data_IF_009206725014
#
_entry.id   IF_009206725014
#
_cell.length_a   1.000
_cell.length_b   1.000
_cell.length_c   1.000
_cell.angle_alpha   90.00
_cell.angle_beta   90.00
_cell.angle_gamma   90.00
#
_symmetry.space_group_name_H-M   'P 1'
#
loop_
_entity.id
_entity.type
_entity.pdbx_description
1 polymer ?
#
# COMPACT_ATOMS: atom_id res chain seq x y z
N UNK A 1 19.98 -8.65 17.94
CA UNK A 1 20.01 -7.91 16.75
C UNK A 1 18.70 -7.90 16.17
N UNK A 2 18.45 -6.78 15.93
CA UNK A 2 17.26 -6.32 15.26
C UNK A 2 17.60 -6.26 13.82
N UNK A 3 16.50 -6.63 12.76
CA UNK A 3 16.17 -6.24 11.67
C UNK A 3 15.28 -4.92 11.52
N UNK A 4 15.81 -3.91 10.41
CA UNK A 4 14.84 -2.56 10.09
C UNK A 4 14.33 -2.48 8.80
N UNK A 5 13.46 -2.65 8.70
CA UNK A 5 12.78 -2.43 7.09
C UNK A 5 11.81 -1.36 7.03
N UNK A 6 12.68 -0.42 6.12
CA UNK A 6 12.11 1.19 5.69
C UNK A 6 11.68 1.49 4.56
N UNK A 7 10.41 1.09 4.10
CA UNK A 7 9.59 1.89 3.22
C UNK A 7 9.12 3.00 3.23
N UNK A 8 10.12 3.83 2.32
CA UNK A 8 9.82 5.34 2.07
C UNK A 8 8.93 5.38 1.13
N UNK A 9 7.63 5.30 0.94
CA UNK A 9 6.86 5.87 0.15
C UNK A 9 6.56 7.26 -0.41
N UNK A 10 5.91 7.66 -1.28
CA UNK A 10 5.86 8.64 -1.92
C UNK A 10 4.93 9.81 -1.23
N UNK A 11 3.95 8.95 -0.18
CA UNK A 11 3.18 9.99 1.20
C UNK A 11 3.75 9.70 2.29
N UNK A 12 3.85 8.78 2.46
CA UNK A 12 4.38 7.65 3.93
C UNK A 12 5.23 7.16 4.20
N UNK A 13 6.64 6.84 5.41
CA UNK A 13 6.94 5.81 5.21
C UNK A 13 6.58 5.47 6.46
N UNK A 14 6.98 4.00 6.39
CA UNK A 14 7.05 2.64 6.72
C UNK A 14 7.67 2.28 7.56
N UNK A 15 8.05 1.52 8.92
CA UNK A 15 9.19 1.03 9.32
C UNK A 15 8.66 -0.13 10.11
N UNK A 16 9.06 -1.14 10.21
CA UNK A 16 9.14 -2.57 10.38
C UNK A 16 10.38 -2.84 11.76
N UNK A 17 10.14 -3.14 13.11
CA UNK A 17 11.62 -3.68 13.82
C UNK A 17 11.11 -5.09 14.26
N UNK A 18 11.96 -5.96 13.26
CA UNK A 18 11.55 -7.25 13.93
C UNK A 18 12.89 -7.93 14.62
N UNK A 19 13.04 -8.85 15.79
CA UNK A 19 13.83 -9.38 16.10
C UNK A 19 14.04 -10.70 15.63
N UNK A 20 15.44 -10.27 14.84
CA UNK A 20 16.21 -11.66 13.90
C UNK A 20 16.23 -12.79 14.40
N UNK A 21 16.32 -13.38 15.94
CA UNK A 21 15.70 -14.20 16.08
C UNK A 21 14.70 -15.11 16.60
N UNK A 22 13.78 -14.33 16.97
CA UNK A 22 12.25 -14.71 17.02
C UNK A 22 11.42 -14.63 15.69
N UNK A 23 11.86 -13.84 14.57
CA UNK A 23 10.86 -13.22 14.04
C UNK A 23 9.52 -12.34 14.63
N UNK A 24 9.87 -12.22 15.68
CA UNK A 24 8.96 -11.19 16.11
C UNK A 24 8.52 -9.45 16.16
N UNK A 25 7.89 -9.52 15.58
CA UNK A 25 7.58 -8.12 15.08
C UNK A 25 7.59 -7.00 16.69
N UNK A 26 8.52 -6.34 16.96
CA UNK A 26 8.46 -5.65 18.17
C UNK A 26 7.98 -4.15 17.88
N UNK A 27 7.80 -3.54 16.87
CA UNK A 27 7.45 -2.04 16.76
C UNK A 27 7.20 -2.23 15.34
N UNK A 28 5.89 -1.12 14.76
CA UNK A 28 5.53 -1.35 13.19
C UNK A 28 4.98 0.60 13.62
N UNK A 29 5.73 1.64 13.01
CA UNK A 29 5.17 2.68 12.97
C UNK A 29 5.25 3.49 11.40
N UNK A 30 4.44 4.33 11.40
CA UNK A 30 4.46 5.57 9.92
C UNK A 30 5.00 7.00 10.28
N UNK A 31 5.60 7.35 9.86
CA UNK A 31 5.78 9.06 9.29
C UNK A 31 5.24 9.59 8.08
N UNK A 32 4.77 11.03 8.06
CA UNK A 32 4.54 11.21 6.81
C UNK A 32 5.85 11.42 5.62
N UNK A 33 5.87 11.18 4.40
CA UNK A 33 7.63 11.30 3.73
C UNK A 33 7.69 13.05 3.93
N UNK A 34 6.43 13.83 3.92
CA UNK A 34 6.83 14.80 3.50
C UNK A 34 7.47 15.68 2.23
N UNK A 35 8.20 16.70 2.27
CA UNK A 35 9.04 17.49 1.20
C UNK A 35 9.89 16.65 0.85
N UNK A 36 11.25 16.01 2.21
CA UNK A 36 12.08 15.02 1.88
C UNK A 36 12.47 14.06 2.11
N UNK A 37 12.52 12.83 1.26
CA UNK A 37 13.01 11.56 1.77
C UNK A 37 14.09 11.43 2.50
N UNK A 38 15.01 12.35 2.46
CA UNK A 38 16.02 12.30 2.99
C UNK A 38 16.29 12.53 4.19
N UNK A 39 15.53 13.79 4.61
CA UNK A 39 15.45 14.05 6.19
C UNK A 39 14.51 13.20 6.67
N UNK A 40 13.06 12.14 6.23
CA UNK A 40 12.47 11.45 6.56
C UNK A 40 13.48 10.07 7.44
N UNK A 41 13.95 9.75 6.60
CA UNK A 41 15.24 9.17 6.40
C UNK A 41 15.92 9.14 7.94
N UNK A 42 16.52 10.32 7.86
CA UNK A 42 17.55 11.24 9.43
C UNK A 42 16.65 10.70 10.19
N UNK A 43 15.22 11.53 10.70
CA UNK A 43 14.13 11.28 11.81
C UNK A 43 14.31 10.16 11.95
N UNK A 44 13.92 8.56 10.95
CA UNK A 44 13.82 7.63 11.34
C UNK A 44 15.22 7.15 12.20
N UNK A 45 16.05 7.41 11.63
CA UNK A 45 17.68 6.94 12.09
C UNK A 45 17.20 7.11 13.55
N UNK A 46 16.97 8.60 13.59
CA UNK A 46 17.59 9.41 15.46
C UNK A 46 16.28 8.42 16.12
N UNK A 47 14.96 8.21 15.94
CA UNK A 47 13.88 7.49 16.72
C UNK A 47 14.49 5.97 16.97
N UNK A 48 14.80 5.04 15.86
CA UNK A 48 15.39 3.72 16.04
C UNK A 48 16.93 4.19 17.01
N UNK A 49 18.01 4.70 16.76
CA UNK A 49 18.61 5.02 17.56
C UNK A 49 18.48 5.22 18.99
N UNK A 50 17.31 5.90 19.05
CA UNK A 50 16.58 6.06 20.61
C UNK A 50 16.20 5.17 21.57
N UNK A 51 15.89 3.70 20.58
CA UNK A 51 15.31 3.02 21.70
C UNK A 51 16.38 1.84 21.74
N UNK A 52 17.46 2.54 21.93
CA UNK A 52 18.38 1.03 22.50
C UNK A 52 18.35 -0.14 22.21
N UNK A 53 18.00 -0.56 21.19
CA UNK A 53 17.90 -1.84 20.29
C UNK A 53 19.11 -3.26 20.32
N UNK A 54 20.46 -2.25 20.48
CA UNK A 54 21.87 -3.07 20.46
C UNK A 54 22.02 -3.08 18.87
N UNK A 55 22.57 -4.64 18.35
CA UNK A 55 22.72 -4.20 16.60
C UNK A 55 21.49 -4.47 16.14
N UNK A 56 21.84 -3.82 15.18
CA UNK A 56 20.68 -3.19 13.82
C UNK A 56 21.35 -3.41 12.70
N UNK A 57 20.06 -3.96 11.44
CA UNK A 57 20.49 -4.10 10.21
C UNK A 57 19.55 -3.77 9.26
N UNK A 58 19.99 -2.50 8.83
CA UNK A 58 18.94 -1.98 8.02
C UNK A 58 18.58 -2.05 6.32
N UNK A 59 17.38 -2.32 6.00
CA UNK A 59 16.71 -2.78 4.98
C UNK A 59 16.09 -1.58 4.18
N UNK A 60 16.53 -0.88 3.17
CA UNK A 60 15.36 0.12 2.49
C UNK A 60 15.03 -0.43 1.23
N UNK A 61 13.64 0.12 1.08
CA UNK A 61 12.69 -0.41 0.07
C UNK A 61 11.73 1.19 -0.11
N UNK A 62 10.56 0.89 -1.31
CA UNK A 62 9.91 2.27 -1.54
C UNK A 62 10.64 3.09 -2.61
N UNK A 63 9.97 4.36 -3.32
CA UNK A 63 10.08 5.17 -4.10
C UNK A 63 11.54 5.69 -3.54
N UNK A 64 11.34 5.91 -2.37
CA UNK A 64 12.45 6.87 -1.60
C UNK A 64 13.71 6.27 -0.94
N UNK A 65 13.93 5.07 -1.77
CA UNK A 65 15.05 4.08 -0.43
C UNK A 65 16.29 4.46 -1.19
N UNK A 66 16.24 5.40 -2.30
CA UNK A 66 18.26 5.87 -2.52
C UNK A 66 18.29 6.64 -1.11
N UNK A 67 17.35 7.32 -0.96
CA UNK A 67 17.73 8.27 0.35
C UNK A 67 17.74 8.20 1.91
N UNK A 68 18.20 6.82 1.93
CA UNK A 68 18.36 5.72 3.13
C UNK A 68 20.14 5.61 2.99
N UNK A 69 20.54 6.92 3.57
CA UNK A 69 22.36 6.54 2.95
C UNK A 69 22.51 5.47 4.77
N UNK A 70 22.50 4.92 5.25
CA UNK A 70 22.21 4.23 6.47
C UNK A 70 22.19 3.03 6.20
N UNK A 71 21.24 2.67 4.87
CA UNK A 71 20.80 1.08 4.71
C UNK A 71 22.00 0.60 4.49
N UNK A 72 22.04 -0.80 5.23
CA UNK A 72 23.26 -2.16 5.12
C UNK A 72 22.59 -2.55 3.06
N UNK A 73 21.06 -2.48 3.10
CA UNK A 73 21.26 -2.89 1.96
C UNK A 73 19.32 -2.37 1.44
N UNK A 74 19.49 -2.17 -0.16
CA UNK A 74 18.28 -1.79 -0.41
C UNK A 74 17.61 -3.01 -1.62
N UNK A 75 16.74 -2.97 -1.66
CA UNK A 75 15.71 -3.89 -2.56
C UNK A 75 14.44 -3.49 -3.44
N UNK A 76 14.29 -3.60 -4.25
CA UNK A 76 12.62 -3.61 -4.88
C UNK A 76 11.45 -3.89 -3.92
N UNK A 77 10.43 -2.77 -4.34
CA UNK A 77 9.34 -2.35 -3.71
C UNK A 77 8.37 -3.97 -3.79
N UNK A 78 8.39 -4.65 -5.06
CA UNK A 78 7.57 -5.44 -5.64
C UNK A 78 8.15 -6.70 -4.59
N UNK A 79 9.55 -6.81 -4.36
CA UNK A 79 10.30 -7.76 -3.98
C UNK A 79 9.40 -8.00 -2.16
N UNK A 80 9.68 -6.86 -1.52
CA UNK A 80 9.20 -6.10 -0.19
C UNK A 80 7.98 -6.15 -0.08
N UNK A 81 7.02 -6.19 -0.95
CA UNK A 81 5.73 -5.79 -0.70
C UNK A 81 5.54 -7.63 -0.86
N UNK A 82 5.81 -8.58 -1.94
CA UNK A 82 5.21 -9.54 -1.87
C UNK A 82 6.03 -10.49 -0.93
N UNK A 83 6.64 -10.37 0.25
CA UNK A 83 7.24 -11.16 1.29
C UNK A 83 6.43 -10.58 2.64
N UNK A 84 6.43 -9.34 2.41
CA UNK A 84 5.25 -9.05 4.07
C UNK A 84 3.91 -9.43 3.37
N UNK A 85 3.50 -9.36 2.57
CA UNK A 85 1.68 -9.83 1.97
C UNK A 85 2.06 -11.22 2.55
N UNK A 86 3.09 -12.53 2.19
CA UNK A 86 3.47 -13.89 2.34
C UNK A 86 3.49 -14.06 3.70
N UNK A 87 3.77 -13.09 4.49
CA UNK A 87 4.08 -13.22 5.83
C UNK A 87 2.54 -13.61 6.77
N UNK A 88 1.70 -12.36 5.82
CA UNK A 88 0.32 -12.62 6.01
C UNK A 88 -0.38 -14.04 5.84
N UNK A 89 -0.37 -13.98 4.67
CA UNK A 89 -1.34 -14.56 4.16
C UNK A 89 -0.70 -16.36 3.86
N UNK A 90 0.66 -16.48 3.68
CA UNK A 90 0.82 -18.18 4.19
C UNK A 90 1.13 -19.05 2.83
N UNK A 91 -0.01 -18.30 1.71
CA UNK A 91 -0.39 -19.17 0.88
C UNK A 91 -0.21 -18.30 -0.56
N UNK A 92 -0.12 -18.59 -1.45
CA UNK A 92 -0.53 -18.29 -2.73
C UNK A 92 -1.70 -17.64 -3.87
N UNK A 93 -1.21 -16.05 -3.88
CA UNK A 93 -2.53 -15.33 -3.86
C UNK A 93 -1.78 -14.15 -4.85
N UNK A 94 -2.65 -13.17 -5.20
CA UNK A 94 -1.94 -12.00 -6.09
C UNK A 94 -2.18 -10.88 -4.94
N UNK A 95 -1.23 -10.06 -4.62
CA UNK A 95 -1.01 -8.86 -4.04
C UNK A 95 -1.09 -7.69 -4.67
N UNK A 96 -2.56 -6.86 -4.16
CA UNK A 96 -3.21 -5.59 -4.56
C UNK A 96 -2.00 -4.37 -3.59
N UNK A 97 -1.34 -3.93 -4.17
CA UNK A 97 -0.42 -3.05 -3.29
C UNK A 97 -1.44 -1.52 -3.88
N UNK A 98 -1.82 -1.04 -3.55
CA UNK A 98 -2.48 0.45 -3.43
C UNK A 98 -1.42 1.68 -2.56
N UNK A 99 -0.72 2.42 -3.66
CA UNK A 99 0.02 3.21 -3.01
C UNK A 99 -0.62 4.75 -3.37
N UNK A 100 0.13 5.57 -2.56
CA UNK A 100 0.15 7.05 -2.55
C UNK A 100 -0.03 7.69 -4.45
N UNK A 101 0.56 7.11 -4.87
CA UNK A 101 1.31 7.68 -6.71
C UNK A 101 0.83 6.14 -7.35
N UNK A 102 1.28 5.17 -7.51
CA UNK A 102 0.98 3.70 -8.11
C UNK A 102 0.05 2.66 -7.35
N UNK A 103 -0.25 2.00 -8.22
CA UNK A 103 -0.60 0.71 -7.72
C UNK A 103 -0.41 -0.66 -8.85
N UNK A 104 0.04 -1.77 -7.69
CA UNK A 104 0.68 -3.17 -8.29
C UNK A 104 -0.10 -4.51 -7.94
N UNK A 105 0.17 -5.05 -8.64
CA UNK A 105 -0.63 -6.38 -9.06
C UNK A 105 0.77 -7.42 -8.84
N UNK A 106 0.31 -8.11 -8.17
CA UNK A 106 2.07 -9.19 -7.87
C UNK A 106 1.66 -10.29 -7.26
N UNK A 107 2.06 -11.44 -8.21
CA UNK A 107 1.57 -13.21 -8.30
C UNK A 107 2.84 -13.72 -7.81
N UNK A 108 1.99 -14.09 -6.23
CA UNK A 108 3.03 -15.03 -5.75
C UNK A 108 2.85 -16.22 -5.78
N UNK A 109 3.08 -17.10 -6.13
CA UNK A 109 3.78 -18.53 -6.12
C UNK A 109 5.04 -19.57 -5.78
N UNK A 110 4.45 -19.95 -4.58
CA UNK A 110 5.71 -20.49 -3.40
C UNK A 110 6.34 -19.54 -2.57
N UNK A 111 5.57 -18.68 -1.99
CA UNK A 111 6.01 -17.64 -1.56
C UNK A 111 7.20 -16.70 -2.68
N UNK A 112 7.14 -16.87 -3.87
CA UNK A 112 8.56 -16.00 -4.93
C UNK A 112 7.31 -15.31 -5.65
N UNK A 113 8.26 -14.32 -6.05
CA UNK A 113 7.72 -13.35 -7.29
C UNK A 113 7.65 -14.28 -8.42
N UNK A 114 6.30 -14.60 -9.38
CA UNK A 114 6.37 -15.39 -10.69
C UNK A 114 5.86 -13.73 -11.39
N UNK A 115 5.18 -13.13 -11.28
CA UNK A 115 5.16 -11.90 -12.13
C UNK A 115 4.36 -10.46 -11.57
N UNK A 116 4.16 -9.26 -12.34
CA UNK A 116 3.64 -8.24 -11.91
C UNK A 116 3.32 -7.09 -12.95
N UNK A 117 2.27 -6.58 -12.73
CA UNK A 117 1.79 -4.97 -13.29
C UNK A 117 1.64 -4.48 -12.29
N UNK A 118 2.24 -3.31 -12.83
CA UNK A 118 2.14 -1.89 -12.37
C UNK A 118 1.51 -0.74 -13.05
N UNK A 119 0.40 0.15 -12.28
CA UNK A 119 0.08 1.49 -12.69
C UNK A 119 0.97 2.39 -12.29
N UNK A 120 2.14 3.10 -12.53
CA UNK A 120 2.92 4.25 -12.10
C UNK A 120 3.07 5.66 -13.04
N UNK A 121 2.17 5.30 -14.07
CA UNK A 121 1.88 6.33 -14.75
C UNK A 121 0.71 7.31 -14.70
N UNK A 122 -0.65 6.96 -13.94
CA UNK A 122 -1.49 7.32 -14.15
C UNK A 122 -2.49 7.50 -12.86
N UNK A 123 -2.57 8.35 -12.09
CA UNK A 123 -3.17 8.10 -10.85
C UNK A 123 -4.47 7.87 -10.38
N UNK A 124 -5.53 7.45 -11.34
CA UNK A 124 -6.29 6.66 -11.43
C UNK A 124 -6.27 5.63 -11.00
N UNK A 125 -6.98 5.27 -10.05
CA UNK A 125 -6.73 4.38 -9.23
C UNK A 125 -6.09 3.62 -8.43
N UNK A 126 -5.45 5.15 -7.70
CA UNK A 126 -4.56 5.13 -6.51
C UNK A 126 -4.67 6.21 -5.73
N UNK A 127 -4.29 5.60 -4.77
CA UNK A 127 -4.42 6.90 -3.35
C UNK A 127 -4.36 8.25 -3.89
N UNK A 128 -3.72 8.88 -4.36
CA UNK A 128 -4.02 10.03 -5.39
C UNK A 128 -5.00 10.84 -5.85
N UNK A 129 -5.94 9.70 -6.34
CA UNK A 129 -7.08 9.69 -7.12
C UNK A 129 -8.10 9.93 -5.97
N UNK A 130 -8.17 9.19 -4.85
CA UNK A 130 -9.19 9.24 -3.87
C UNK A 130 -9.05 10.69 -3.06
N UNK A 131 -7.35 11.14 -2.94
CA UNK A 131 -6.87 12.09 -2.10
C UNK A 131 -7.85 13.56 -2.65
N UNK A 132 -7.86 13.71 -4.66
CA UNK A 132 -8.16 14.76 -5.16
C UNK A 132 -9.73 14.74 -5.02
N UNK A 133 -10.47 13.50 -5.33
CA UNK A 133 -12.01 13.45 -5.26
C UNK A 133 -12.10 13.87 -3.70
N UNK A 134 -11.47 13.47 -2.32
CA UNK A 134 -11.80 13.49 -1.03
C UNK A 134 -12.11 14.75 -0.97
N UNK A 135 -11.02 15.83 -1.19
CA UNK A 135 -10.45 17.15 -0.83
C UNK A 135 -11.69 17.79 -1.69
N UNK A 136 -12.05 17.70 -3.26
CA UNK A 136 -13.37 18.04 -3.95
C UNK A 136 -14.70 17.88 -3.07
N UNK A 137 -14.96 16.92 -2.27
CA UNK A 137 -16.00 16.50 -1.68
C UNK A 137 -15.90 17.43 -0.01
N UNK A 138 -14.86 17.83 0.34
CA UNK A 138 -14.51 18.19 1.69
C UNK A 138 -14.40 17.36 2.91
N UNK A 139 -14.26 16.33 2.52
CA UNK A 139 -14.24 14.79 3.16
C UNK A 139 -12.89 14.14 3.55
N UNK A 140 -12.40 13.43 4.36
CA UNK A 140 -11.22 12.59 4.31
C UNK A 140 -11.16 10.88 3.79
N UNK A 141 -10.95 10.10 3.49
CA UNK A 141 -11.04 9.01 3.02
C UNK A 141 -11.62 7.78 3.57
N UNK A 142 -11.42 8.09 5.26
CA UNK A 142 -12.57 7.18 6.01
C UNK A 142 -14.34 7.98 5.70
N UNK A 143 -14.34 9.22 5.93
CA UNK A 143 -15.69 9.86 5.75
C UNK A 143 -16.15 9.28 4.31
N UNK A 144 -15.30 9.23 3.24
CA UNK A 144 -15.87 9.12 2.14
C UNK A 144 -16.24 8.02 1.86
N UNK A 145 -15.33 6.88 2.21
CA UNK A 145 -15.86 5.31 2.49
C UNK A 145 -17.39 5.23 3.09
N UNK A 146 -17.53 6.18 4.51
CA UNK A 146 -18.93 6.07 5.17
C UNK A 146 -20.13 6.44 4.40
N UNK A 147 -19.61 7.83 3.76
CA UNK A 147 -20.74 8.30 2.49
C UNK A 147 -21.02 7.61 1.95
N UNK A 148 -19.93 6.61 1.06
CA UNK A 148 -20.30 5.46 -0.15
C UNK A 148 -21.20 4.69 0.20
N UNK A 149 -21.20 4.18 1.68
CA UNK A 149 -22.08 2.90 2.08
C UNK A 149 -23.31 3.45 2.22
N UNK A 150 -23.77 4.33 2.06
CA UNK A 150 -25.27 5.70 2.37
C UNK A 150 -25.80 6.13 0.91
N UNK A 151 -24.65 5.49 -0.04
CA UNK A 151 -25.83 5.77 -1.48
C UNK A 151 -26.84 5.49 -1.79
N UNK A 152 -27.94 5.66 -2.17
CA UNK A 152 -29.48 5.66 -2.85
C UNK A 152 -29.37 5.47 -4.09
N UNK A 153 -28.77 5.87 -4.69
CA UNK A 153 -28.19 5.67 -6.42
C UNK A 153 -27.18 5.25 -7.28
N UNK A 154 -27.07 4.43 -7.99
CA UNK A 154 -26.04 4.09 -8.88
C UNK A 154 -25.96 5.47 -9.85
N UNK A 155 -24.83 5.69 -9.58
CA UNK A 155 -24.25 7.05 -10.65
C UNK A 155 -22.77 6.17 -10.51
N UNK A 156 -22.24 6.68 -12.39
CA UNK A 156 -21.16 7.01 -12.35
C UNK A 156 -19.71 8.09 -12.93
N UNK A 157 -19.10 7.55 -12.76
CA UNK A 157 -17.78 9.04 -13.08
C UNK A 157 -17.45 8.16 -14.67
N UNK A 158 -17.42 8.88 -15.53
CA UNK A 158 -16.66 8.38 -17.14
C UNK A 158 -15.45 8.95 -17.20
N UNK A 159 -15.16 9.48 -16.52
CA UNK A 159 -13.66 10.13 -16.67
C UNK A 159 -12.60 9.27 -16.41
N UNK A 160 -11.87 8.77 -16.76
CA UNK A 160 -11.04 7.82 -16.84
C UNK A 160 -9.57 8.78 -16.28
N UNK A 161 -9.15 9.95 -16.31
CA UNK A 161 -8.47 10.82 -15.90
C UNK A 161 -8.85 11.41 -14.92
N UNK A 162 -7.85 11.81 -13.54
CA UNK A 162 -8.15 12.47 -12.52
C UNK A 162 -9.11 13.71 -12.62
N UNK A 163 -7.75 14.48 -13.23
CA UNK A 163 -8.50 15.92 -14.15
C UNK A 163 -10.16 16.10 -14.27
N UNK A 164 -10.29 15.61 -15.34
CA UNK A 164 -11.58 15.61 -15.99
C UNK A 164 -12.78 14.77 -14.76
N UNK A 165 -11.99 13.88 -14.25
CA UNK A 165 -13.11 13.03 -12.94
C UNK A 165 -13.50 14.39 -12.05
N UNK A 166 -12.14 14.90 -12.00
CA UNK A 166 -12.42 15.79 -10.73
C UNK A 166 -13.67 17.11 -11.41
N UNK A 167 -13.58 17.36 -12.58
CA UNK A 167 -14.92 18.90 -13.31
C UNK A 167 -16.10 18.26 -13.78
N UNK A 168 -16.03 16.36 -13.57
CA UNK A 168 -17.43 15.88 -13.18
C UNK A 168 -18.27 15.94 -12.43
N UNK A 169 -17.01 15.77 -11.37
CA UNK A 169 -17.60 15.91 -9.26
C UNK A 169 -18.49 17.15 -9.76
N UNK A 170 -17.75 18.80 -10.11
CA UNK A 170 -18.47 19.68 -9.83
C UNK A 170 -19.70 19.81 -10.75
N UNK A 171 -19.71 18.81 -11.93
CA UNK A 171 -20.75 19.19 -12.24
C UNK A 171 -22.22 18.83 -11.59
N UNK A 172 -22.05 17.60 -11.09
CA UNK A 172 -22.70 16.10 -10.64
C UNK A 172 -23.11 17.01 -9.09
N UNK A 173 -22.17 18.03 -8.63
CA UNK A 173 -22.73 18.73 -7.52
C UNK A 173 -23.35 19.85 -7.71
N UNK A 174 -23.08 20.66 -9.00
CA UNK A 174 -24.16 21.56 -9.55
C UNK A 174 -25.59 21.09 -10.29
N UNK A 175 -25.70 19.99 -10.43
CA UNK A 175 -26.88 19.25 -10.48
C UNK A 175 -27.88 18.82 -9.49
N UNK A 176 -27.39 18.99 -7.56
CA UNK A 176 -27.66 18.72 -6.90
C UNK A 176 -27.68 17.01 -6.65
N UNK A 177 -26.60 16.54 -6.79
CA UNK A 177 -26.43 15.24 -6.84
C UNK A 177 -25.92 15.09 -5.13
N UNK A 178 -26.21 13.74 -4.17
CA UNK A 178 -25.68 13.93 -3.21
C UNK A 178 -24.36 13.51 -2.61
N UNK A 179 -24.16 14.31 -2.36
CA UNK A 179 -22.52 14.03 -1.59
C UNK A 179 -22.48 12.24 -1.53
N UNK A 180 -23.19 11.40 -0.99
CA UNK A 180 -23.17 9.99 -1.09
C UNK A 180 -23.35 8.85 -1.90
N UNK A 181 -23.98 10.10 -3.17
CA UNK A 181 -23.98 8.76 -4.26
C UNK A 181 -22.51 9.70 -5.09
N UNK A 182 -21.90 10.64 -5.29
CA UNK A 182 -20.58 10.96 -5.73
C UNK A 182 -19.96 10.17 -5.11
N UNK A 183 -19.72 9.84 -3.25
CA UNK A 183 -18.46 9.23 -2.98
C UNK A 183 -18.61 7.76 -3.65
N UNK A 184 -19.45 7.39 -3.74
CA UNK A 184 -20.00 5.69 -4.21
C UNK A 184 -19.09 5.92 -5.56
N UNK A 185 -19.42 6.24 -6.63
CA UNK A 185 -19.02 6.35 -7.92
C UNK A 185 -17.49 6.74 -7.98
N UNK A 186 -17.26 7.60 -7.19
CA UNK A 186 -15.41 7.81 -6.78
C UNK A 186 -14.85 6.47 -6.32
N UNK A 187 -15.13 5.89 -5.45
CA UNK A 187 -14.98 4.54 -5.13
C UNK A 187 -15.01 3.67 -6.06
N UNK A 188 -16.32 3.57 -6.51
CA UNK A 188 -16.03 2.22 -7.81
C UNK A 188 -15.43 2.72 -9.06
N UNK A 189 -15.25 3.94 -9.49
CA UNK A 189 -14.13 4.14 -10.24
C UNK A 189 -12.89 4.01 -9.91
N UNK A 190 -12.55 4.24 -9.31
CA UNK A 190 -11.06 3.89 -8.64
C UNK A 190 -10.80 1.79 -8.68
N UNK A 191 -11.79 1.34 -7.73
CA UNK A 191 -12.21 0.21 -7.86
C UNK A 191 -11.82 -0.65 -9.10
N UNK A 192 -12.67 0.05 -10.17
CA UNK A 192 -12.29 -0.80 -11.31
C UNK A 192 -11.53 -0.36 -12.31
N UNK A 193 -10.54 0.30 -11.88
CA UNK A 193 -9.28 1.01 -12.17
C UNK A 193 -8.23 -0.40 -12.06
N UNK A 194 -8.18 -0.75 -10.43
CA UNK A 194 -7.53 -1.81 -9.89
C UNK A 194 -8.03 -3.33 -10.27
N UNK A 195 -9.29 -2.84 -10.42
CA UNK A 195 -9.63 -4.74 -11.21
C UNK A 195 -9.08 -4.94 -12.09
N UNK A 196 -9.20 -4.35 -13.35
CA UNK A 196 -8.78 -3.98 -14.93
C UNK A 196 -7.30 -3.95 -14.67
N UNK A 197 -6.23 -3.81 -13.85
CA UNK A 197 -5.02 -3.63 -13.25
C UNK A 197 -4.71 -5.01 -13.11
N UNK A 198 -5.04 -5.45 -12.17
CA UNK A 198 -5.29 -7.03 -11.44
C UNK A 198 -5.62 -7.90 -12.04
N UNK A 199 -6.83 -7.70 -12.70
CA UNK A 199 -7.20 -9.00 -13.56
C UNK A 199 -6.33 -9.80 -14.92
N UNK A 200 -4.96 -8.87 -15.15
CA UNK A 200 -4.00 -9.30 -16.02
C UNK A 200 -3.08 -10.28 -15.53
N UNK A 201 -3.08 -10.34 -13.82
CA UNK A 201 -2.78 -11.45 -12.85
C UNK A 201 -4.04 -12.11 -12.59
N UNK A 202 -4.67 -12.94 -12.93
CA UNK A 202 -5.84 -13.44 -12.74
C UNK A 202 -5.11 -14.69 -11.48
N UNK A 203 -6.27 -14.39 -10.80
CA UNK A 203 -5.51 -15.69 -9.21
C UNK A 203 -7.19 -15.94 -9.14
N UNK A 204 -7.31 -16.74 -7.79
CA UNK A 204 -8.38 -17.33 -7.11
C UNK A 204 -8.26 -16.54 -6.02
N UNK A 205 -7.34 -16.19 -5.60
CA UNK A 205 -7.02 -15.28 -4.22
C UNK A 205 -6.00 -14.12 -4.27
N UNK A 206 -6.59 -12.95 -3.35
CA UNK A 206 -5.97 -11.58 -3.72
C UNK A 206 -5.78 -10.66 -2.25
N UNK A 207 -4.73 -10.71 -1.59
CA UNK A 207 -4.37 -9.74 -0.68
C UNK A 207 -4.41 -8.48 -1.03
N UNK A 208 -4.65 -7.39 -0.35
CA UNK A 208 -5.03 -6.42 -0.22
C UNK A 208 -3.75 -5.58 0.82
N UNK A 209 -2.97 -5.02 0.32
CA UNK A 209 -2.29 -3.57 0.70
C UNK A 209 -1.82 -2.80 0.50
N UNK A 210 -1.10 -1.48 1.17
CA UNK A 210 -1.36 -0.12 0.90
C UNK A 210 -2.67 0.47 2.07
N UNK A 211 -2.63 1.83 1.27
CA UNK A 211 -3.72 2.84 1.95
C UNK A 211 -5.11 2.19 2.05
N UNK A 212 -5.28 1.41 1.30
CA UNK A 212 -6.64 1.21 1.11
C UNK A 212 -7.39 0.11 1.95
N UNK A 213 -6.49 -1.07 1.97
CA UNK A 213 -6.45 -1.90 3.31
C UNK A 213 -7.04 -1.85 4.88
N UNK A 214 -6.68 -0.35 4.84
CA UNK A 214 -7.93 -0.41 5.85
C UNK A 214 -9.39 0.35 5.77
N UNK A 215 -9.65 -0.33 4.46
CA UNK A 215 -11.66 0.21 4.44
C UNK A 215 -12.13 -1.05 3.68
N UNK A 216 -12.60 -1.77 4.78
CA UNK A 216 -13.48 -2.91 4.91
C UNK A 216 -14.48 -2.90 3.01
N UNK A 217 -15.27 -1.51 2.91
CA UNK A 217 -16.10 -1.22 2.02
C UNK A 217 -15.09 -1.26 0.80
N UNK A 218 -14.20 -0.62 0.85
CA UNK A 218 -12.75 -1.00 -0.98
C UNK A 218 -12.97 -2.51 -0.63
N UNK A 219 -12.64 -3.87 0.26
CA UNK A 219 -12.47 -4.66 0.22
C UNK A 219 -13.23 -5.89 -0.20
N UNK A 220 -14.48 -5.42 0.43
CA UNK A 220 -16.04 -5.99 -0.48
C UNK A 220 -15.92 -5.76 -1.59
N UNK A 221 -15.82 -4.65 -2.11
CA UNK A 221 -16.20 -3.95 -3.64
C UNK A 221 -15.36 -4.86 -4.08
N UNK A 222 -13.95 -5.12 -4.48
CA UNK A 222 -12.88 -5.52 -4.61
C UNK A 222 -13.12 -6.94 -5.06
N UNK A 223 -13.78 -7.78 -3.80
CA UNK A 223 -14.16 -9.26 -3.72
C UNK A 223 -15.61 -9.42 -5.10
N UNK A 224 -16.36 -8.21 -5.32
CA UNK A 224 -17.34 -8.25 -6.19
C UNK A 224 -16.99 -8.08 -7.56
N UNK A 225 -16.00 -7.48 -7.49
CA UNK A 225 -15.61 -7.09 -8.78
C UNK A 225 -14.83 -7.41 -9.27
N UNK A 226 -13.91 -8.73 -8.47
CA UNK A 226 -12.61 -9.69 -9.13
C UNK A 226 -13.40 -11.25 -8.77
N UNK A 227 -15.04 -11.51 -8.63
CA UNK A 227 -15.65 -12.12 -8.18
C UNK A 227 -14.49 -13.60 -7.28
N UNK A 228 -13.68 -13.23 -6.43
CA UNK A 228 -12.55 -13.33 -5.58
C UNK A 228 -12.09 -13.37 -4.34
N UNK A 229 -11.95 -14.03 -3.58
CA UNK A 229 -11.46 -13.55 -1.91
C UNK A 229 -10.29 -12.51 -2.00
N UNK A 230 -10.70 -11.05 -1.29
CA UNK A 230 -9.33 -10.54 -0.87
C UNK A 230 -9.33 -10.46 0.46
N UNK A 231 -8.70 -10.59 0.95
CA UNK A 231 -7.62 -11.02 2.49
C UNK A 231 -6.77 -9.74 2.61
N UNK A 232 -6.80 -9.58 3.85
CA UNK A 232 -5.93 -8.12 3.82
C UNK A 232 -5.66 -8.49 5.84
N UNK A 233 -4.85 -7.74 6.24
CA UNK A 233 -4.80 -7.81 7.75
C UNK A 233 -4.56 -6.42 8.09
N UNK A 234 -4.90 -6.05 9.48
CA UNK A 234 -4.84 -5.23 10.34
C UNK A 234 -3.20 -3.80 10.16
N UNK A 235 -2.23 -4.04 10.17
CA UNK A 235 -1.20 -4.09 9.31
C UNK A 235 -0.59 -4.20 7.97
N UNK A 236 -1.14 -4.71 7.47
CA UNK A 236 -1.31 -4.80 5.52
C UNK A 236 -0.30 -3.17 5.02
N UNK A 237 -0.88 -2.46 5.60
CA UNK A 237 -0.21 -0.74 5.03
C UNK A 237 1.46 -1.05 5.51
N UNK A 238 1.82 -2.06 6.41
CA UNK A 238 3.44 -2.47 6.41
C UNK A 238 4.14 -3.23 6.04
N UNK A 239 3.36 -3.74 4.98
CA UNK A 239 3.95 -4.90 3.91
C UNK A 239 5.46 -4.99 3.58
N UNK A 240 5.32 -3.30 2.71
CA UNK A 240 6.65 -3.32 2.42
C UNK A 240 7.85 -3.05 3.52
N UNK A 241 7.77 -2.76 4.66
CA UNK A 241 8.75 -2.46 5.10
C UNK A 241 8.64 -3.34 6.40
N UNK A 242 7.82 -4.57 6.47
CA UNK A 242 8.07 -5.81 6.78
C UNK A 242 8.69 -6.72 6.02
N UNK A 243 8.47 -6.72 5.04
CA UNK A 243 8.92 -7.62 3.83
C UNK A 243 10.81 -7.10 3.95
N UNK A 244 11.01 -5.95 3.54
CA UNK A 244 12.61 -5.23 3.82
C UNK A 244 12.97 -5.88 4.92
N UNK A 245 12.75 -5.77 6.33
CA UNK A 245 13.22 -6.29 7.48
C UNK A 245 12.82 -7.99 7.15
N UNK A 246 12.46 -8.96 6.98
CA UNK A 246 12.38 -10.48 6.55
C UNK A 246 13.61 -10.40 5.92
N UNK A 247 13.39 -9.87 4.45
CA UNK A 247 14.64 -10.12 3.94
C UNK A 247 16.53 -9.72 4.37
N UNK A 248 16.33 -8.71 5.43
CA UNK A 248 17.39 -8.30 5.92
C UNK A 248 17.78 -9.37 7.02
N UNK A 249 16.77 -10.04 7.93
CA UNK A 249 16.94 -11.49 8.40
C UNK A 249 17.85 -12.62 7.67
N UNK A 250 17.00 -12.78 6.27
CA UNK A 250 17.53 -13.57 5.29
C UNK A 250 19.24 -13.39 4.82
N UNK A 251 19.69 -12.19 5.15
CA UNK A 251 20.71 -11.69 4.42
C UNK A 251 21.83 -11.90 5.54
N UNK A 252 21.35 -11.57 6.91
CA UNK A 252 21.55 -11.99 8.32
C UNK A 252 22.60 -13.65 8.43
N UNK A 253 21.42 -14.26 8.25
CA UNK A 253 21.62 -15.87 8.30
C UNK A 253 22.71 -15.98 7.40
N UNK A 254 22.76 -15.75 6.31
CA UNK A 254 23.43 -16.28 5.28
C UNK A 254 24.94 -15.84 5.23
N UNK A 255 24.87 -14.40 6.08
CA UNK A 255 26.82 -13.66 6.29
C UNK A 255 26.96 -14.92 7.36
N UNK A 256 26.43 -15.40 8.49
CA UNK A 256 26.74 -15.78 10.03
C UNK A 256 26.68 -17.04 9.47
N UNK A 257 26.79 -17.99 8.09
CA UNK A 257 26.86 -19.06 8.29
C UNK A 257 25.87 -19.90 8.25
N UNK A 258 24.60 -19.96 9.32
CA UNK A 258 23.13 -20.30 9.13
C UNK A 258 22.68 -20.71 8.02
N UNK A 259 22.42 -21.94 7.67
CA UNK A 259 21.99 -23.09 6.36
C UNK A 259 20.55 -22.78 6.86
#
# INVERSE_FOLDING_TARGET
>A
MHSIGIDIGSTSAKVAIIEASSGEIKELFLLPTGWSSADTAMLIKERILGLNLGELYFTATGYGRVSVPYADKTLTEITCHALGAHYFCKSDCTVIDVGGQDTKAIKLENGSVTDFTMNDKCSAGTGKFLEVMSNRLGVRFDELTRLAKNSDKDISISSMCTVFAESEIISLIAQNISRENIAKAVIVSAINKISNLVKKQANTSYFLSGGFSKSEYVRENLEVCLQASVTTHKDAIYCGAIGASLAGIRNLRRENGDK
#
